data_IF_326919812870
#
_entry.id   IF_326919812870
#
_cell.length_a   1.000
_cell.length_b   1.000
_cell.length_c   1.000
_cell.angle_alpha   90.00
_cell.angle_beta   90.00
_cell.angle_gamma   90.00
#
_symmetry.space_group_name_H-M   'P 1'
#
loop_
_entity.id
_entity.type
_entity.pdbx_description
1 polymer ?
#
# COMPACT_ATOMS: atom_id res chain seq x y z
N UNK A 1 16.93 -10.79 -5.49
CA UNK A 1 15.12 -11.32 -5.38
C UNK A 1 14.67 -11.88 -4.55
N UNK A 2 13.37 -11.70 -3.70
CA UNK A 2 12.70 -13.44 -3.65
C UNK A 2 11.35 -13.11 -4.84
N UNK A 3 11.01 -14.13 -4.65
CA UNK A 3 9.71 -14.29 -5.24
C UNK A 3 8.88 -15.44 -3.90
N UNK A 4 7.25 -14.67 -4.00
CA UNK A 4 6.52 -15.19 -3.29
C UNK A 4 5.45 -16.13 -4.06
N UNK A 5 5.41 -17.71 -3.69
CA UNK A 5 4.07 -18.02 -4.93
C UNK A 5 3.01 -18.09 -3.51
N UNK A 6 2.07 -17.04 -3.65
CA UNK A 6 0.66 -17.34 -2.91
C UNK A 6 -0.43 -17.72 -3.25
N UNK A 7 -0.89 -19.16 -2.28
CA UNK A 7 -2.47 -19.72 -3.20
C UNK A 7 -3.47 -18.41 -3.02
N UNK A 8 -4.05 -18.10 -4.29
CA UNK A 8 -5.15 -17.25 -4.98
C UNK A 8 -6.46 -17.70 -4.43
N UNK A 9 -7.54 -17.00 -3.94
CA UNK A 9 -8.92 -17.23 -4.12
C UNK A 9 -9.08 -16.07 -5.77
N UNK A 10 -9.92 -17.46 -6.52
CA UNK A 10 -9.75 -18.16 -8.30
C UNK A 10 -11.13 -17.04 -8.19
N UNK A 11 -12.04 -16.58 -7.11
CA UNK A 11 -13.21 -15.28 -7.82
C UNK A 11 -12.25 -13.69 -7.13
N UNK A 12 -11.53 -13.95 -6.62
CA UNK A 12 -10.55 -12.80 -6.40
C UNK A 12 -9.91 -12.54 -7.80
N UNK A 13 -8.37 -13.65 -7.93
CA UNK A 13 -8.01 -13.29 -9.23
C UNK A 13 -9.38 -12.78 -10.45
N UNK A 14 -10.65 -13.81 -10.63
CA UNK A 14 -10.97 -13.37 -11.67
C UNK A 14 -11.80 -11.56 -11.63
N UNK A 15 -12.28 -11.66 -10.83
CA UNK A 15 -13.05 -10.29 -10.41
C UNK A 15 -11.54 -9.13 -10.86
N UNK A 16 -10.44 -9.09 -10.69
CA UNK A 16 -9.13 -8.21 -10.57
C UNK A 16 -8.73 -8.03 -11.92
N UNK A 17 -8.65 -9.51 -12.55
CA UNK A 17 -7.85 -9.65 -14.01
C UNK A 17 -8.91 -8.95 -14.89
N UNK A 18 -9.89 -9.29 -14.64
CA UNK A 18 -10.78 -7.87 -15.74
C UNK A 18 -10.82 -6.45 -15.81
N UNK A 19 -10.67 -6.14 -14.63
CA UNK A 19 -10.45 -4.61 -14.03
C UNK A 19 -9.44 -4.11 -14.11
N UNK A 20 -8.22 -4.73 -14.26
CA UNK A 20 -6.57 -4.59 -14.12
C UNK A 20 -6.19 -3.35 -13.31
N UNK A 21 -6.30 -3.16 -12.35
CA UNK A 21 -5.93 -2.46 -10.92
C UNK A 21 -4.26 -2.01 -11.38
N UNK A 22 -4.32 -0.40 -10.55
CA UNK A 22 -2.81 -0.31 -10.47
C UNK A 22 -2.28 -0.67 -9.61
N UNK A 23 -2.66 -1.03 -8.22
CA UNK A 23 -2.72 -1.49 -7.03
C UNK A 23 -3.59 -3.06 -6.85
N UNK A 24 -3.49 -3.70 -5.40
CA UNK A 24 -4.65 -5.06 -5.14
C UNK A 24 -4.34 -5.15 -3.40
N UNK A 25 -5.00 -5.18 -2.77
CA UNK A 25 -5.14 -6.13 -1.28
C UNK A 25 -5.22 -7.32 -1.30
N UNK A 26 -4.23 -7.77 -1.67
CA UNK A 26 -4.02 -9.50 -1.11
C UNK A 26 -4.09 -9.63 0.03
N UNK A 27 -5.60 -9.78 0.66
CA UNK A 27 -6.08 -10.24 2.08
C UNK A 27 -5.56 -11.33 2.49
N UNK A 28 -5.43 -11.97 4.08
CA UNK A 28 -4.92 -13.08 4.05
C UNK A 28 -5.92 -13.06 5.86
N UNK A 29 -6.97 -13.24 5.36
CA UNK A 29 -8.07 -13.38 6.84
C UNK A 29 -7.54 -14.35 7.86
N UNK A 30 -6.74 -15.26 7.88
CA UNK A 30 -6.88 -16.21 9.44
C UNK A 30 -4.86 -15.55 9.80
N UNK A 31 -4.78 -14.12 9.03
CA UNK A 31 -3.15 -13.86 9.21
C UNK A 31 -2.99 -13.19 10.49
N UNK A 32 -2.62 -13.88 11.63
CA UNK A 32 -2.22 -12.44 13.13
C UNK A 32 -1.04 -12.14 12.96
N UNK A 33 0.10 -12.92 12.02
CA UNK A 33 1.28 -12.85 12.22
C UNK A 33 1.99 -11.52 10.87
N UNK A 34 3.42 -11.17 11.08
CA UNK A 34 3.84 -10.35 10.19
C UNK A 34 4.18 -11.13 8.98
N UNK A 35 3.77 -10.65 7.58
CA UNK A 35 4.64 -11.68 6.63
C UNK A 35 5.93 -11.14 6.02
N UNK A 36 6.89 -11.92 6.30
CA UNK A 36 8.39 -12.27 6.36
C UNK A 36 8.84 -12.23 5.28
N UNK A 37 8.35 -12.73 4.18
CA UNK A 37 8.92 -14.18 3.53
C UNK A 37 9.28 -12.89 1.47
N UNK A 38 8.73 -11.80 1.79
CA UNK A 38 9.71 -10.99 1.09
C UNK A 38 9.84 -9.69 1.14
N UNK A 39 10.36 -8.77 0.98
CA UNK A 39 10.93 -7.33 0.93
C UNK A 39 10.32 -6.17 0.08
N UNK A 40 10.18 -5.16 0.38
CA UNK A 40 9.37 -4.38 -0.89
C UNK A 40 10.31 -4.43 -1.77
N UNK A 41 9.33 -4.32 -3.03
CA UNK A 41 9.81 -4.38 -4.22
C UNK A 41 10.16 -6.17 -4.59
N UNK A 42 10.04 -7.32 -4.37
CA UNK A 42 10.19 -8.27 -4.21
C UNK A 42 8.45 -8.52 -5.35
N UNK A 43 8.50 -9.92 -5.80
CA UNK A 43 7.11 -10.44 -6.80
C UNK A 43 6.82 -11.34 -5.36
N UNK A 44 5.57 -11.14 -5.45
CA UNK A 44 4.34 -11.90 -5.34
C UNK A 44 3.56 -12.21 -6.21
N UNK A 45 3.67 -13.66 -6.26
CA UNK A 45 3.14 -14.63 -7.33
C UNK A 45 1.82 -15.25 -7.20
N UNK A 46 0.66 -14.92 -8.00
CA UNK A 46 -0.78 -15.51 -7.94
C UNK A 46 -0.80 -16.82 -8.09
N UNK A 47 -1.00 -17.71 -7.82
CA UNK A 47 -1.29 -19.26 -7.94
C UNK A 47 -2.80 -19.84 -7.37
N UNK A 48 -3.40 -19.88 -8.56
CA UNK A 48 -4.65 -19.98 -8.40
C UNK A 48 -4.87 -21.84 -8.17
N UNK A 49 -6.53 -21.90 -7.12
CA UNK A 49 -6.64 -22.35 -6.15
C UNK A 49 -6.96 -23.62 -7.13
N UNK A 50 -6.86 -25.48 -6.37
CA UNK A 50 -7.29 -26.52 -7.71
C UNK A 50 -8.69 -26.20 -7.75
N UNK A 51 -9.41 -26.34 -8.66
CA UNK A 51 -8.36 -27.97 -9.80
C UNK A 51 -7.26 -26.61 -10.67
N UNK A 52 -7.14 -25.76 -11.04
CA UNK A 52 -6.24 -25.28 -12.01
C UNK A 52 -4.95 -25.12 -11.54
N UNK A 53 -4.23 -24.79 -10.18
CA UNK A 53 -3.09 -25.57 -10.20
C UNK A 53 -1.72 -24.70 -10.71
N UNK A 54 -2.19 -23.52 -11.25
CA UNK A 54 -1.29 -22.60 -12.28
C UNK A 54 -0.78 -21.33 -11.67
N UNK A 55 0.25 -20.88 -11.66
CA UNK A 55 0.53 -18.97 -11.27
C UNK A 55 -0.17 -18.75 -12.38
N UNK A 56 -0.73 -17.72 -12.44
CA UNK A 56 -1.43 -16.61 -13.04
C UNK A 56 -1.15 -15.44 -13.63
N UNK A 57 -0.29 -14.95 -12.93
CA UNK A 57 0.11 -13.54 -12.33
C UNK A 57 0.67 -12.75 -11.13
N UNK A 58 0.96 -11.65 -10.80
CA UNK A 58 1.64 -11.51 -9.38
C UNK A 58 1.51 -10.17 -9.21
N UNK A 59 2.42 -9.06 -8.15
CA UNK A 59 2.59 -8.25 -8.14
C UNK A 59 3.46 -8.06 -7.74
N UNK A 60 4.34 -6.29 -7.90
CA UNK A 60 5.74 -5.97 -7.14
C UNK A 60 4.91 -5.71 -5.02
N UNK A 61 5.47 -6.79 -4.39
CA UNK A 61 5.16 -6.54 -2.90
C UNK A 61 5.38 -4.99 -2.45
N UNK A 62 4.98 -4.21 -1.81
CA UNK A 62 5.16 -3.08 -1.02
C UNK A 62 5.21 -3.31 0.30
N UNK A 63 4.37 -3.64 1.27
CA UNK A 63 4.36 -4.19 2.56
C UNK A 63 3.12 -4.96 2.88
N UNK A 64 3.68 -5.71 4.03
CA UNK A 64 2.21 -6.19 5.00
C UNK A 64 2.03 -5.49 5.92
N UNK A 65 0.22 -4.99 6.26
CA UNK A 65 0.00 -4.47 7.24
C UNK A 65 -1.50 -5.35 8.16
N UNK A 66 -1.65 -4.73 8.93
CA UNK A 66 -2.82 -4.72 9.95
C UNK A 66 -3.84 -4.05 9.91
N UNK A 67 -5.13 -4.09 9.13
CA UNK A 67 -5.96 -2.97 9.15
C UNK A 67 -7.40 -3.46 9.40
N UNK A 68 -8.29 -2.58 10.78
CA UNK A 68 -9.33 -2.87 10.59
C UNK A 68 -10.39 -3.21 9.22
N UNK A 69 -11.32 -3.65 8.94
CA UNK A 69 -12.10 -4.05 7.79
C UNK A 69 -12.47 -3.05 6.97
N UNK A 70 -12.97 -1.77 8.03
CA UNK A 70 -13.66 -0.52 7.07
C UNK A 70 -12.26 0.15 6.24
N UNK A 71 -10.79 0.34 6.69
CA UNK A 71 -10.24 0.93 6.41
C UNK A 71 -9.34 0.34 5.38
N UNK A 72 -9.21 -1.21 5.40
CA UNK A 72 -8.84 -1.79 3.89
C UNK A 72 -9.85 -1.62 2.88
N UNK A 73 -11.32 -1.41 3.35
CA UNK A 73 -12.01 -0.69 1.81
C UNK A 73 -12.05 0.17 1.66
N UNK A 74 -11.98 1.28 2.70
CA UNK A 74 -11.22 2.81 2.25
C UNK A 74 -10.24 3.04 1.74
N UNK A 75 -9.23 2.44 2.08
CA UNK A 75 -7.85 2.51 1.20
C UNK A 75 -8.10 1.52 -0.10
N UNK A 76 -8.72 0.48 -0.45
CA UNK A 76 -8.61 -0.12 -1.41
C UNK A 76 -9.98 -0.58 -2.48
N UNK A 77 -11.07 -0.10 -1.97
CA UNK A 77 -12.56 -0.41 -2.56
C UNK A 77 -12.55 -1.43 -2.95
N UNK A 78 -12.79 -1.66 -4.28
CA UNK A 78 -12.85 -2.90 -5.47
C UNK A 78 -11.66 -3.46 -5.20
N UNK A 79 -10.32 -2.69 -5.63
CA UNK A 79 -9.21 -3.31 -5.58
C UNK A 79 -8.96 -4.79 -4.04
N UNK A 80 -10.24 -4.63 -3.61
CA UNK A 80 -9.90 -5.85 -2.55
C UNK A 80 -10.32 -7.03 -3.09
N UNK A 81 -11.20 -7.05 -4.37
CA UNK A 81 -11.35 -8.05 -5.41
C UNK A 81 -12.96 -8.05 -5.35
N UNK A 82 -13.54 -7.28 -4.89
CA UNK A 82 -14.66 -7.79 -4.12
C UNK A 82 -15.92 -5.94 -4.65
N UNK A 83 -17.03 -6.34 -5.73
CA UNK A 83 -18.03 -5.25 -5.82
C UNK A 83 -17.79 -4.13 -4.80
N UNK A 84 -18.71 -4.63 -3.29
CA UNK A 84 -19.19 -3.85 -2.29
C UNK A 84 -18.22 -3.94 -0.88
N UNK A 85 -18.60 -3.04 0.05
CA UNK A 85 -18.20 -3.47 1.30
C UNK A 85 -19.21 -4.68 1.93
N UNK A 86 -20.29 -4.79 1.58
CA UNK A 86 -21.10 -6.04 2.35
C UNK A 86 -20.91 -7.40 2.03
N UNK A 87 -20.27 -7.38 0.31
CA UNK A 87 -20.03 -8.41 -0.07
C UNK A 87 -18.09 -8.48 0.13
N UNK A 88 -17.59 -7.73 0.50
CA UNK A 88 -16.27 -7.96 1.23
C UNK A 88 -16.62 -8.42 2.75
N UNK A 89 -16.93 -8.09 3.07
CA UNK A 89 -17.23 -8.17 4.82
C UNK A 89 -18.04 -9.53 5.20
N UNK A 90 -18.91 -9.89 4.59
CA UNK A 90 -19.41 -11.23 4.38
C UNK A 90 -18.30 -12.26 4.22
N UNK A 91 -17.54 -12.49 2.50
CA UNK A 91 -16.55 -12.89 1.82
C UNK A 91 -15.50 -13.26 3.34
N UNK A 92 -14.95 -11.95 4.27
CA UNK A 92 -14.10 -12.28 5.06
C UNK A 92 -14.42 -13.02 6.58
N UNK A 93 -15.91 -12.76 6.78
CA UNK A 93 -16.68 -13.34 7.73
C UNK A 93 -16.69 -15.07 7.10
N UNK A 94 -16.92 -15.50 6.38
CA UNK A 94 -16.33 -16.90 5.40
C UNK A 94 -15.20 -17.62 6.20
N UNK A 95 -14.17 -17.43 6.78
CA UNK A 95 -12.88 -17.11 6.91
C UNK A 95 -12.40 -16.97 8.52
N UNK A 96 -13.52 -16.71 9.59
CA UNK A 96 -13.42 -16.22 10.97
C UNK A 96 -14.87 -15.97 11.43
N UNK A 97 -14.87 -16.15 12.67
CA UNK A 97 -15.90 -16.15 13.67
C UNK A 97 -16.00 -14.80 13.57
N UNK A 98 -17.56 -14.62 13.71
CA UNK A 98 -18.15 -12.65 13.45
C UNK A 98 -17.37 -11.61 14.96
N UNK A 99 -17.15 -12.68 16.06
CA UNK A 99 -16.65 -12.39 17.66
C UNK A 99 -14.87 -11.42 16.91
N UNK A 100 -14.19 -12.24 15.91
CA UNK A 100 -13.10 -11.55 15.65
C UNK A 100 -13.07 -10.62 14.31
N UNK A 101 -14.29 -9.73 14.15
CA UNK A 101 -14.58 -8.90 13.17
C UNK A 101 -13.76 -6.85 13.34
N UNK A 102 -13.84 -7.95 15.09
CA UNK A 102 -12.93 -6.53 15.44
C UNK A 102 -11.71 -6.45 15.58
N UNK A 103 -10.78 -7.89 15.31
CA UNK A 103 -9.72 -7.87 15.13
C UNK A 103 -9.07 -7.69 13.40
N UNK A 104 -8.08 -6.95 13.31
CA UNK A 104 -7.50 -6.48 11.91
C UNK A 104 -7.39 -7.42 11.04
N UNK A 105 -7.40 -7.13 9.68
CA UNK A 105 -7.07 -8.23 8.53
C UNK A 105 -5.62 -7.96 8.06
N UNK A 106 -5.25 -8.85 7.68
CA UNK A 106 -3.45 -8.73 7.37
C UNK A 106 -3.91 -8.81 5.63
N UNK A 107 -3.27 -7.08 5.25
CA UNK A 107 -3.58 -6.81 3.83
C UNK A 107 -1.80 -7.03 3.33
N UNK A 108 -1.54 -7.83 2.40
CA UNK A 108 -0.88 -7.89 1.56
C UNK A 108 -0.91 -6.82 0.55
N UNK A 109 -0.32 -5.64 0.29
CA UNK A 109 -0.27 -4.57 -0.49
C UNK A 109 0.94 -4.93 -1.67
N UNK A 110 -0.09 -5.34 -2.76
CA UNK A 110 0.80 -5.05 -4.26
C UNK A 110 0.39 -4.46 -5.08
N UNK A 111 1.29 -3.53 -5.67
CA UNK A 111 1.25 -2.49 -7.07
C UNK A 111 2.19 -3.29 -8.14
N UNK A 112 1.58 -2.69 -8.81
CA UNK A 112 1.52 -2.90 -10.39
C UNK A 112 1.41 -4.27 -10.52
N UNK A 113 0.26 -4.64 -10.95
CA UNK A 113 -0.19 -6.35 -10.52
C UNK A 113 -0.35 -6.90 -12.46
N UNK A 114 0.15 -7.40 -12.16
CA UNK A 114 -0.23 -8.14 -13.48
C UNK A 114 -0.65 -9.19 -13.67
N UNK A 115 -1.78 -9.62 -14.76
CA UNK A 115 -2.82 -11.26 -15.12
C UNK A 115 -2.75 -11.92 -16.51
N UNK A 116 -1.87 -12.57 -16.15
CA UNK A 116 -2.07 -12.94 -17.64
C UNK A 116 -2.93 -13.92 -18.33
N UNK A 117 -2.95 -13.65 -19.44
CA UNK A 117 -4.29 -14.85 -20.15
C UNK A 117 -3.61 -16.22 -19.93
N UNK A 118 -4.44 -17.00 -20.12
CA UNK A 118 -4.66 -19.01 -19.71
C UNK A 118 -3.15 -19.33 -20.65
N UNK A 119 -3.12 -19.30 -21.73
CA UNK A 119 -1.96 -19.33 -22.48
C UNK A 119 -0.59 -19.04 -22.17
N UNK A 120 -0.92 -18.08 -21.28
CA UNK A 120 0.94 -17.46 -20.28
C UNK A 120 0.59 -18.24 -19.03
N UNK A 121 -0.08 -19.02 -18.65
CA UNK A 121 -0.21 -19.55 -17.59
C UNK A 121 1.38 -20.21 -17.19
N UNK A 122 2.28 -20.19 -15.85
CA UNK A 122 3.19 -21.26 -15.52
C UNK A 122 2.06 -22.25 -15.06
N UNK A 123 3.56 -23.26 -15.21
CA UNK A 123 2.87 -24.91 -14.40
C UNK A 123 3.29 -24.25 -12.65
N UNK A 124 3.08 -24.74 -11.63
CA UNK A 124 3.43 -25.19 -10.14
C UNK A 124 5.15 -25.79 -10.05
N UNK A 125 5.64 -24.83 -9.61
CA UNK A 125 7.10 -25.59 -9.26
C UNK A 125 7.36 -26.73 -8.93
N UNK A 126 7.88 -27.81 -9.38
CA UNK A 126 7.72 -29.99 -9.37
C UNK A 126 8.19 -29.70 -7.72
N UNK A 127 8.63 -28.68 -6.94
CA UNK A 127 9.30 -29.27 -5.36
C UNK A 127 7.65 -28.26 -5.21
N UNK A 128 6.67 -27.64 -5.21
CA UNK A 128 5.59 -28.03 -4.52
C UNK A 128 4.66 -28.67 -3.88
N UNK A 129 4.40 -28.82 -2.75
CA UNK A 129 3.40 -29.97 -2.15
C UNK A 129 2.15 -29.57 -2.19
N UNK A 130 1.78 -30.75 -2.33
CA UNK A 130 -0.08 -30.47 -2.38
C UNK A 130 -0.65 -29.83 -0.90
N UNK A 131 -0.02 -29.91 -0.07
CA UNK A 131 -0.45 -29.72 1.36
C UNK A 131 -0.35 -27.96 1.67
N UNK A 132 0.41 -27.37 1.05
CA UNK A 132 0.88 -26.14 0.99
C UNK A 132 -0.37 -25.16 0.56
N UNK A 133 -0.82 -24.47 1.72
CA UNK A 133 -2.49 -24.31 1.10
C UNK A 133 -2.24 -22.64 1.60
N UNK A 134 -1.30 -21.83 1.84
CA UNK A 134 -0.92 -20.43 2.14
C UNK A 134 0.01 -19.48 0.77
N UNK A 135 0.91 -20.26 0.99
CA UNK A 135 2.45 -20.17 -0.50
C UNK A 135 3.52 -20.53 -0.04
N UNK A 136 4.77 -20.20 -1.14
CA UNK A 136 5.45 -20.88 -0.63
C UNK A 136 6.72 -19.51 -1.57
N UNK A 137 7.82 -19.48 -0.76
CA UNK A 137 9.19 -18.46 -1.10
C UNK A 137 10.27 -19.07 -1.77
N UNK A 138 10.54 -18.28 -2.79
CA UNK A 138 11.41 -18.71 -3.76
C UNK A 138 12.66 -17.74 -3.90
N UNK A 139 14.00 -18.55 -3.62
CA UNK A 139 15.01 -17.06 -4.04
C UNK A 139 15.72 -17.14 -5.28
N UNK A 140 15.96 -15.93 -6.00
CA UNK A 140 16.75 -16.17 -7.24
C UNK A 140 17.80 -17.23 -7.29
N UNK A 141 18.75 -17.30 -6.11
CA UNK A 141 19.94 -17.95 -5.60
C UNK A 141 19.50 -19.75 -5.60
N UNK A 142 18.67 -20.07 -5.58
CA UNK A 142 18.19 -21.85 -5.62
C UNK A 142 17.72 -22.12 -7.06
N UNK A 143 17.94 -23.11 -7.44
CA UNK A 143 17.48 -23.83 -8.56
C UNK A 143 15.80 -23.60 -8.92
N UNK A 144 15.33 -24.25 -7.90
CA UNK A 144 13.60 -23.70 -8.16
C UNK A 144 13.42 -22.52 -8.40
N UNK A 145 14.10 -21.38 -7.91
CA UNK A 145 13.21 -20.04 -7.68
C UNK A 145 13.95 -19.31 -9.02
N UNK A 146 15.03 -19.49 -9.71
CA UNK A 146 15.92 -19.71 -10.44
C UNK A 146 15.11 -19.90 -11.66
N UNK A 147 15.29 -21.26 -11.53
CA UNK A 147 13.65 -21.65 -13.07
C UNK A 147 12.14 -20.82 -12.57
N UNK A 148 11.68 -20.73 -11.74
CA UNK A 148 10.84 -20.25 -11.54
C UNK A 148 10.68 -18.48 -11.57
N UNK A 149 12.05 -17.95 -11.82
CA UNK A 149 12.16 -16.42 -12.39
C UNK A 149 12.10 -16.51 -13.81
N UNK A 150 12.89 -17.22 -14.67
CA UNK A 150 13.05 -17.42 -15.89
C UNK A 150 12.06 -16.87 -16.69
N UNK A 151 10.80 -18.26 -16.02
CA UNK A 151 9.14 -18.53 -16.45
C UNK A 151 8.80 -16.86 -16.90
N UNK A 152 8.82 -16.48 -15.23
CA UNK A 152 8.15 -15.00 -14.56
C UNK A 152 8.40 -13.87 -15.92
N UNK A 153 10.20 -13.93 -16.04
CA UNK A 153 10.56 -12.76 -16.86
C UNK A 153 10.41 -13.15 -18.20
N UNK A 154 10.10 -14.23 -18.84
CA UNK A 154 10.17 -14.80 -20.04
C UNK A 154 8.73 -14.07 -20.66
N UNK A 155 7.77 -13.95 -19.88
CA UNK A 155 6.32 -13.61 -20.04
C UNK A 155 6.07 -11.73 -20.16
N UNK A 156 6.85 -11.37 -18.89
CA UNK A 156 6.55 -10.16 -18.27
C UNK A 156 7.36 -9.02 -19.71
N UNK A 157 8.76 -9.49 -20.03
CA UNK A 157 9.71 -9.09 -21.55
C UNK A 157 8.62 -8.98 -22.74
N UNK A 158 7.56 -9.87 -22.78
CA UNK A 158 7.15 -10.01 -23.82
C UNK A 158 5.56 -9.33 -23.62
N UNK A 159 5.04 -8.59 -22.92
CA UNK A 159 3.70 -7.96 -22.04
C UNK A 159 3.78 -6.65 -21.93
N UNK A 160 5.05 -6.03 -22.32
CA UNK A 160 5.16 -4.58 -22.04
C UNK A 160 5.21 -4.13 -20.22
N UNK A 161 5.62 -4.64 -19.42
CA UNK A 161 6.02 -4.46 -18.04
C UNK A 161 7.42 -3.53 -18.19
N UNK A 162 8.06 -2.57 -18.73
CA UNK A 162 9.41 -2.66 -19.37
C UNK A 162 9.80 -2.36 -17.88
N UNK A 163 9.75 -1.95 -16.32
CA UNK A 163 10.00 -1.21 -15.25
C UNK A 163 10.73 -2.67 -14.76
N UNK A 164 9.55 -3.31 -14.55
CA UNK A 164 9.87 -5.16 -14.10
C UNK A 164 11.04 -5.55 -14.70
N UNK A 165 10.73 -5.52 -15.80
CA UNK A 165 12.12 -6.08 -16.86
C UNK A 165 12.91 -5.82 -16.81
N UNK A 166 13.43 -4.14 -16.79
CA UNK A 166 14.91 -3.59 -16.17
C UNK A 166 15.25 -4.11 -15.74
N UNK A 167 14.57 -4.24 -14.02
CA UNK A 167 15.35 -4.73 -13.25
C UNK A 167 15.88 -6.29 -13.18
N UNK A 168 15.60 -6.85 -14.07
CA UNK A 168 15.70 -8.30 -14.28
C UNK A 168 17.44 -7.79 -15.57
N UNK A 169 17.31 -6.84 -16.42
CA UNK A 169 18.56 -7.32 -16.78
C UNK A 169 19.79 -6.96 -16.01
N UNK A 170 19.32 -5.73 -14.74
CA UNK A 170 20.80 -5.47 -14.23
C UNK A 170 21.15 -6.40 -13.26
N UNK A 171 19.97 -7.50 -12.42
CA UNK A 171 20.75 -8.47 -12.39
C UNK A 171 21.54 -9.29 -12.82
N UNK A 172 21.41 -9.55 -14.30
CA UNK A 172 22.25 -10.73 -15.00
C UNK A 172 23.50 -9.90 -14.78
N UNK A 173 23.58 -8.04 -15.27
CA UNK A 173 24.56 -7.87 -15.81
C UNK A 173 25.81 -7.49 -14.80
N UNK A 174 25.02 -7.51 -13.56
CA UNK A 174 25.97 -7.03 -12.28
C UNK A 174 26.04 -7.70 -10.62
N UNK A 175 25.24 -8.68 -10.49
CA UNK A 175 24.89 -9.88 -9.69
C UNK A 175 24.69 -9.16 -8.62
N UNK A 176 24.23 -7.95 -8.79
CA UNK A 176 23.69 -6.91 -7.20
C UNK A 176 22.31 -6.88 -7.51
N UNK A 177 21.19 -7.04 -5.72
CA UNK A 177 20.45 -6.72 -6.01
C UNK A 177 19.10 -5.53 -6.46
N UNK A 178 19.61 -5.77 -7.87
CA UNK A 178 18.45 -4.63 -8.14
C UNK A 178 16.73 -4.75 -7.57
N UNK A 179 16.33 -3.98 -6.73
CA UNK A 179 15.32 -4.08 -5.99
C UNK A 179 13.68 -3.09 -7.07
N UNK A 180 13.24 -3.70 -7.61
CA UNK A 180 12.22 -3.30 -8.34
C UNK A 180 11.53 -1.64 -7.33
N UNK A 181 11.53 -0.22 -7.83
CA UNK A 181 11.12 0.29 -6.65
C UNK A 181 9.10 0.55 -6.69
N UNK A 182 9.02 -0.04 -5.92
CA UNK A 182 7.47 0.16 -6.25
C UNK A 182 6.39 1.43 -6.19
N UNK A 183 5.93 1.34 -7.13
CA UNK A 183 5.24 2.88 -7.26
C UNK A 183 3.63 2.80 -6.59
N UNK A 184 3.03 3.53 -5.44
CA UNK A 184 2.14 3.87 -4.78
C UNK A 184 1.16 4.12 -5.73
N UNK A 185 0.19 3.30 -5.39
CA UNK A 185 -1.24 4.10 -5.90
C UNK A 185 -1.64 4.84 -4.56
N UNK A 186 -3.45 4.77 -4.73
CA UNK A 186 -3.72 5.82 -3.10
C UNK A 186 -4.16 4.66 -2.35
N UNK A 187 -4.28 4.41 -2.37
CA UNK A 187 -4.42 3.22 -1.38
C UNK A 187 -3.44 2.33 -0.41
N UNK A 188 -2.26 2.09 -1.19
CA UNK A 188 -0.81 1.57 -1.01
C UNK A 188 -0.29 3.09 0.05
N UNK A 189 -0.38 3.97 -1.04
CA UNK A 189 0.17 5.44 0.01
C UNK A 189 -0.59 5.84 1.05
N UNK A 190 -1.90 5.96 0.95
CA UNK A 190 -2.66 6.06 2.56
C UNK A 190 -2.43 4.78 3.88
N UNK A 191 -2.16 3.76 3.09
CA UNK A 191 -1.64 2.80 4.39
C UNK A 191 -0.15 3.11 4.82
N UNK A 192 0.92 3.07 3.52
CA UNK A 192 2.35 3.71 3.48
C UNK A 192 2.36 4.72 4.98
N UNK A 193 1.67 5.73 4.74
CA UNK A 193 1.41 7.16 5.73
C UNK A 193 1.54 6.50 6.91
N UNK A 194 0.31 6.09 7.05
CA UNK A 194 -0.93 5.75 8.09
C UNK A 194 0.74 4.82 9.31
N UNK A 195 1.02 3.72 8.82
CA UNK A 195 2.26 3.40 9.34
C UNK A 195 3.10 3.95 9.49
N UNK A 196 3.64 4.72 8.56
CA UNK A 196 5.10 5.78 8.76
C UNK A 196 4.83 6.72 9.93
N UNK A 197 3.92 6.70 10.33
CA UNK A 197 2.97 7.71 11.23
C UNK A 197 2.98 6.84 13.01
N UNK A 198 2.95 5.80 12.45
CA UNK A 198 2.41 4.59 13.76
C UNK A 198 1.79 5.34 14.08
N UNK A 199 0.21 5.34 13.26
CA UNK A 199 -0.64 5.52 13.17
C UNK A 199 -1.72 6.39 14.39
N UNK A 200 -0.81 7.68 14.29
CA UNK A 200 -1.10 8.75 14.74
C UNK A 200 -1.14 10.06 13.84
N UNK A 201 -2.04 10.78 14.20
CA UNK A 201 -2.06 11.90 13.70
C UNK A 201 -0.82 12.81 14.10
N UNK A 202 -0.27 13.52 12.68
CA UNK A 202 1.28 14.05 13.03
C UNK A 202 1.28 15.60 13.86
N UNK A 203 0.32 15.85 13.79
CA UNK A 203 -0.14 17.15 14.46
C UNK A 203 -0.54 16.85 16.44
N UNK A 204 -1.52 16.11 16.18
CA UNK A 204 -2.27 15.75 18.06
C UNK A 204 -1.61 14.56 18.40
N UNK A 205 -1.22 13.72 17.86
CA UNK A 205 -1.33 12.26 18.54
C UNK A 205 -2.56 11.55 18.36
N UNK A 206 -3.52 12.11 18.03
CA UNK A 206 -4.73 11.28 17.82
C UNK A 206 -4.29 9.56 16.93
N UNK A 207 -4.89 9.10 18.02
CA UNK A 207 -4.67 7.40 17.93
C UNK A 207 -5.99 6.46 16.87
N UNK A 208 -7.38 6.99 17.03
CA UNK A 208 -8.88 6.69 16.60
C UNK A 208 -8.07 6.53 14.83
N UNK A 209 -7.72 5.41 14.57
CA UNK A 209 -7.44 5.46 13.33
C UNK A 209 -8.75 5.80 12.39
N UNK A 210 -9.97 5.37 12.57
CA UNK A 210 -11.23 5.84 11.99
C UNK A 210 -11.45 7.46 11.65
N UNK A 211 -10.74 8.35 12.73
CA UNK A 211 -10.47 9.58 12.35
C UNK A 211 -9.56 10.19 11.84
N UNK A 212 -8.52 9.48 11.69
CA UNK A 212 -7.47 9.77 10.84
C UNK A 212 -7.64 9.27 9.23
N UNK A 213 -7.04 10.61 8.51
CA UNK A 213 -6.78 10.71 7.14
C UNK A 213 -4.98 10.63 6.57
N UNK A 214 -4.44 10.12 5.51
CA UNK A 214 -3.42 10.28 4.81
C UNK A 214 -3.93 11.02 3.98
N UNK A 215 -3.49 12.46 4.31
CA UNK A 215 -3.22 13.91 2.98
C UNK A 215 -2.21 13.62 2.23
N UNK A 216 -2.45 14.04 1.53
CA UNK A 216 -0.90 14.63 0.07
C UNK A 216 -0.92 15.94 1.25
N UNK A 217 0.81 16.35 1.17
CA UNK A 217 1.02 17.57 1.00
C UNK A 217 1.00 18.12 -0.11
N UNK A 218 1.49 17.83 -1.29
CA UNK A 218 1.08 18.58 -2.53
C UNK A 218 0.15 17.81 -3.31
N UNK A 219 -1.21 18.16 -3.65
CA UNK A 219 -2.21 17.05 -3.90
C UNK A 219 -2.16 16.69 -5.40
N UNK A 220 -2.34 15.19 -5.68
CA UNK A 220 -2.44 14.54 -6.62
C UNK A 220 -2.40 15.60 -7.61
N UNK A 221 -3.93 15.67 -7.86
CA UNK A 221 -4.40 16.91 -8.96
C UNK A 221 -3.18 17.97 -9.50
N UNK A 222 -1.89 18.54 -8.68
CA UNK A 222 -1.18 19.33 -8.70
C UNK A 222 -0.32 18.47 -9.04
N UNK A 223 -0.14 17.41 -9.52
CA UNK A 223 1.52 16.88 -9.71
C UNK A 223 2.07 16.57 -8.58
N UNK A 224 1.61 16.00 -7.33
CA UNK A 224 2.26 15.79 -6.01
C UNK A 224 2.41 14.03 -6.66
N UNK A 225 3.29 13.05 -6.05
CA UNK A 225 3.62 12.04 -5.89
C UNK A 225 2.75 11.24 -4.74
N UNK A 226 2.56 10.13 -4.74
CA UNK A 226 2.17 9.43 -3.96
C UNK A 226 3.58 8.08 -3.36
N UNK A 227 3.78 9.32 -2.70
CA UNK A 227 5.24 8.87 -1.63
C UNK A 227 5.31 9.28 -0.23
N UNK A 228 5.63 8.45 1.00
CA UNK A 228 5.14 8.81 2.28
C UNK A 228 5.66 10.49 2.53
N UNK A 229 7.28 10.70 2.02
CA UNK A 229 7.74 12.11 1.92
C UNK A 229 6.28 13.27 1.20
N UNK A 230 5.84 13.09 1.04
CA UNK A 230 4.53 14.04 0.48
C UNK A 230 3.11 13.88 1.52
N UNK A 231 3.08 13.09 2.76
CA UNK A 231 2.33 12.40 3.23
C UNK A 231 2.26 13.27 4.99
N UNK A 232 1.32 13.19 5.28
CA UNK A 232 0.69 13.40 6.51
C UNK A 232 -0.61 12.85 6.93
N UNK A 233 0.06 12.50 8.16
CA UNK A 233 -1.46 11.04 8.79
C UNK A 233 -2.05 12.51 9.53
N UNK A 234 -3.44 12.74 9.19
CA UNK A 234 -4.24 13.92 10.36
C UNK A 234 -5.17 13.12 10.30
N UNK A 235 -6.12 14.24 11.51
CA UNK A 235 -7.59 14.17 11.65
C UNK A 235 -8.36 14.57 10.76
N UNK A 236 -9.29 14.18 10.27
CA UNK A 236 -10.17 14.62 8.92
C UNK A 236 -10.52 16.13 9.47
N UNK A 237 -10.68 16.44 10.38
CA UNK A 237 -10.80 17.87 10.62
C UNK A 237 -9.04 18.86 9.98
N UNK A 238 -8.51 18.77 10.76
CA UNK A 238 -7.35 19.27 10.55
C UNK A 238 -6.99 18.93 9.03
N UNK A 239 -6.71 17.90 8.45
CA UNK A 239 -6.40 17.18 7.07
C UNK A 239 -7.51 18.40 6.10
N UNK A 240 -8.89 18.27 6.09
CA UNK A 240 -9.72 19.80 5.59
C UNK A 240 -9.03 20.94 5.72
N UNK A 241 -8.71 21.59 6.62
CA UNK A 241 -8.01 22.88 7.08
C UNK A 241 -6.71 22.81 6.40
N UNK A 242 -5.86 21.85 6.42
CA UNK A 242 -4.85 21.63 5.89
C UNK A 242 -4.78 21.87 4.28
N UNK A 243 -5.89 21.56 3.71
CA UNK A 243 -6.05 20.84 2.24
C UNK A 243 -6.70 22.95 1.63
N UNK A 244 -7.47 23.53 2.71
CA UNK A 244 -7.86 24.26 2.00
C UNK A 244 -6.93 25.89 2.74
N UNK A 245 -5.71 25.03 3.22
CA UNK A 245 -4.94 26.36 3.11
C UNK A 245 -4.40 27.43 4.59
N UNK A 246 -6.04 26.66 5.53
CA UNK A 246 -6.26 27.29 6.97
C UNK A 246 -5.20 26.95 7.70
N UNK A 247 -4.09 25.48 7.67
CA UNK A 247 -3.13 25.16 8.67
C UNK A 247 -2.53 24.74 7.42
N UNK A 248 -0.94 25.06 7.53
CA UNK A 248 0.16 24.64 7.11
C UNK A 248 1.41 24.05 8.28
N UNK A 249 2.01 23.37 8.03
CA UNK A 249 3.66 23.13 8.58
C UNK A 249 4.56 23.33 7.69
N UNK A 250 5.52 24.04 8.89
CA UNK A 250 6.65 24.99 8.76
C UNK A 250 7.98 23.69 8.37
N UNK A 251 9.43 23.94 7.79
CA UNK A 251 9.98 23.05 7.64
C UNK A 251 10.68 23.00 8.76
N UNK A 252 11.07 23.43 10.00
CA UNK A 252 11.38 22.78 11.05
C UNK A 252 9.59 22.29 11.98
N UNK A 253 9.01 21.90 11.18
CA UNK A 253 7.99 20.34 11.95
C UNK A 253 7.36 21.29 12.50
N UNK A 254 6.92 22.72 12.54
CA UNK A 254 5.80 23.85 13.92
C UNK A 254 4.20 23.65 12.55
N UNK A 255 3.12 23.92 13.06
CA UNK A 255 1.93 24.10 13.09
C UNK A 255 1.91 25.55 12.97
N UNK A 256 1.46 25.91 11.50
CA UNK A 256 0.53 27.38 11.47
C UNK A 256 -0.70 27.22 10.89
N UNK A 257 -1.78 27.87 11.59
CA UNK A 257 -2.80 28.15 11.62
C UNK A 257 -3.04 29.56 11.43
N UNK A 258 -3.69 29.60 10.29
CA UNK A 258 -4.36 30.52 9.38
C UNK A 258 -5.18 32.08 10.48
N UNK A 259 -4.73 32.70 10.70
CA UNK A 259 -5.96 34.20 11.22
C UNK A 259 -7.66 34.04 10.80
N UNK A 260 -7.54 33.62 9.72
CA UNK A 260 -8.93 33.84 8.55
C UNK A 260 -9.87 32.28 8.72
N UNK A 261 -9.23 31.55 10.12
CA UNK A 261 -10.33 30.82 10.83
C UNK A 261 -11.45 31.98 11.43
N UNK A 262 -10.90 32.29 12.50
CA UNK A 262 -11.56 33.60 13.13
C UNK A 262 -12.08 34.68 12.27
N UNK A 263 -11.92 35.13 11.15
CA UNK A 263 -12.35 36.29 10.99
C UNK A 263 -13.61 35.93 9.86
N UNK A 264 -13.36 34.80 9.50
CA UNK A 264 -14.38 34.10 8.22
C UNK A 264 -15.44 33.55 9.10
N UNK A 265 -14.93 32.89 10.18
CA UNK A 265 -16.00 31.79 11.07
C UNK A 265 -16.11 31.52 12.36
N UNK A 266 -15.70 32.91 12.79
CA UNK A 266 -15.71 33.60 14.15
C UNK A 266 -15.82 32.27 15.32
N UNK A 267 -14.76 31.43 15.22
CA UNK A 267 -14.39 30.32 15.48
C UNK A 267 -12.81 29.96 15.73
N UNK A 268 -12.69 28.59 15.76
CA UNK A 268 -11.57 28.31 15.84
C UNK A 268 -10.15 28.39 17.36
N UNK A 269 -11.07 28.48 18.25
CA UNK A 269 -9.76 28.34 19.53
C UNK A 269 -9.32 27.42 19.52
N UNK A 270 -9.82 26.24 19.24
CA UNK A 270 -9.25 25.02 19.45
C UNK A 270 -8.23 24.37 18.47
N UNK A 271 -8.10 25.21 17.23
CA UNK A 271 -7.40 24.50 16.31
C UNK A 271 -5.97 26.12 16.54
N UNK A 272 -6.30 26.82 17.15
CA UNK A 272 -4.85 28.07 17.69
C UNK A 272 -4.52 27.62 18.70
N UNK A 273 -4.84 26.96 19.61
CA UNK A 273 -4.55 26.07 20.83
C UNK A 273 -3.10 25.25 20.14
N UNK A 274 -2.82 24.66 18.37
CA UNK A 274 -2.09 24.04 18.03
C UNK A 274 -0.65 25.32 17.06
N UNK A 275 -1.05 26.44 17.11
CA UNK A 275 -0.53 27.09 16.66
C UNK A 275 1.12 27.53 17.01
N UNK A 276 2.01 27.18 16.45
CA UNK A 276 3.59 27.42 17.05
C UNK A 276 4.19 25.93 17.69
N UNK A 277 2.71 24.80 18.08
CA UNK A 277 3.39 23.81 18.50
C UNK A 277 4.14 22.64 17.06
N UNK A 278 4.95 22.24 17.44
CA UNK A 278 5.91 21.04 17.11
C UNK A 278 4.86 19.62 17.02
N UNK A 279 4.95 19.75 15.59
CA UNK A 279 4.40 18.08 15.67
C UNK A 279 4.66 16.76 16.91
N UNK A 280 3.25 16.39 17.22
CA UNK A 280 3.92 15.30 17.87
C UNK A 280 4.20 14.25 17.60
N UNK A 281 3.83 13.84 16.10
CA UNK A 281 4.31 12.38 15.71
C UNK A 281 5.06 12.64 14.13
N UNK A 282 6.71 12.71 14.15
CA UNK A 282 7.37 12.57 12.98
C UNK A 282 7.69 11.42 12.89
N UNK A 283 7.95 10.69 11.20
CA UNK A 283 7.99 9.39 10.95
C UNK A 283 9.40 9.11 11.47
N UNK A 284 9.85 7.88 12.12
CA UNK A 284 11.52 7.72 12.73
C UNK A 284 12.13 7.64 11.98
N UNK A 285 12.07 7.08 10.72
CA UNK A 285 13.19 6.84 9.15
C UNK A 285 12.84 7.85 9.16
N UNK A 286 14.03 9.08 9.15
CA UNK A 286 14.28 10.48 7.55
C UNK A 286 13.96 10.02 6.95
N UNK A 287 14.44 9.11 5.86
CA UNK A 287 13.89 8.67 4.16
C UNK A 287 12.07 9.28 3.86
N UNK A 288 11.11 8.80 5.69
CA UNK A 288 10.11 9.16 5.54
C UNK A 288 9.52 10.61 6.01
N UNK A 289 9.93 10.81 6.14
CA UNK A 289 9.79 12.77 6.57
C UNK A 289 9.30 13.39 5.58
N UNK A 290 8.44 13.81 5.95
CA UNK A 290 7.98 15.37 4.79
C UNK A 290 9.29 16.07 4.13
N UNK A 291 9.01 15.68 2.83
CA UNK A 291 10.26 16.69 2.17
C UNK A 291 10.02 18.03 2.22
N UNK A 292 11.44 19.26 2.40
CA UNK A 292 11.07 20.34 2.24
C UNK A 292 10.21 20.91 0.96
N UNK A 293 10.45 20.34 -0.01
CA UNK A 293 9.90 21.04 -1.07
C UNK A 293 8.48 20.53 -1.15
N UNK A 294 7.77 19.52 -0.70
CA UNK A 294 6.42 19.84 -0.42
C UNK A 294 5.95 20.41 0.65
N UNK A 295 6.64 20.83 1.77
CA UNK A 295 6.39 21.57 2.60
C UNK A 295 6.07 23.75 2.47
N UNK A 296 7.50 23.50 1.64
CA UNK A 296 7.91 25.20 0.78
C UNK A 296 5.95 25.15 0.14
N UNK A 297 6.14 24.19 -1.01
CA UNK A 297 4.68 24.45 -1.79
C UNK A 297 3.60 24.37 -1.26
N UNK A 298 3.41 23.81 -0.13
CA UNK A 298 1.90 24.01 0.81
C UNK A 298 1.93 25.33 1.32
N UNK A 299 3.18 25.85 2.23
CA UNK A 299 3.50 26.80 2.43
C UNK A 299 2.95 28.06 1.54
N UNK A 300 3.43 28.15 0.02
CA UNK A 300 2.81 28.90 -0.84
C UNK A 300 1.06 28.84 -1.24
N UNK A 301 0.50 27.84 -0.73
CA UNK A 301 -1.28 28.49 -0.46
C UNK A 301 -1.22 28.71 0.53
N UNK A 302 -1.12 28.72 1.74
CA UNK A 302 -1.04 28.94 3.23
C UNK A 302 -1.99 30.31 3.04
N UNK A 303 -3.29 30.45 3.73
CA UNK A 303 -3.92 31.39 3.78
C UNK A 303 -3.18 32.74 5.37
N UNK A 304 -2.37 32.81 4.56
CA UNK A 304 -1.82 33.62 6.51
C UNK A 304 -2.60 34.44 7.18
#
# INVERSE_FOLDING_TARGET
MKLFVGVTNNDWFRFLSERKPDEVNFWRPRSQTDFKALQPGDLFLFKLHSPLDFIAGGGVFVRHSFLPLPLAWQAFGEKNGMPDFETFERRILEHRDQAELTRQLGCTILVQPFFWTRDLWIPIPSDWKKNIVTGKGYSVGSPAGIALWTEVRSRLDGNALPEIAAVAEEHERYGATATIRPRLGQGAFRVEVTDAYSRRCAITGEKTLPALEAGHIRPYAKSGPHEIRNGLLLRSDLHNLFDLGYLTVTLDYRVEVSRRIREEFENGRHYYALHGQSLAVIPRHEKSRPAPEFLEWHHGIFKG
#
